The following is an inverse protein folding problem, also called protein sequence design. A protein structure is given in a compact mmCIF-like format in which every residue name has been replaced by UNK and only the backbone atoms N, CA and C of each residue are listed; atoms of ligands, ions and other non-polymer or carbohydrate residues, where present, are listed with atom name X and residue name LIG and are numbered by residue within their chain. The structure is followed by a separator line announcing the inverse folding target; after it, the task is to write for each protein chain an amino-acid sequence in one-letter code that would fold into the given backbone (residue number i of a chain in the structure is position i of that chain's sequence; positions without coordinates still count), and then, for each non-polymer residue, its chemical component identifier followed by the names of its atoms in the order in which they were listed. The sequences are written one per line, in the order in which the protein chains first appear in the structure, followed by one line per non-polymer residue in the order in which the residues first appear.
data_IF_787513826086
#
_entry.id   IF_787513826086
#
_cell.length_a   1.000
_cell.length_b   1.000
_cell.length_c   1.000
_cell.angle_alpha   90.00
_cell.angle_beta   90.00
_cell.angle_gamma   90.00
#
_symmetry.space_group_name_H-M   'P 1'
#
loop_
_entity.id
_entity.type
_entity.pdbx_description
1 polymer ?
#
# COMPACT_ATOMS: atom_id res chain seq x y z
N UNK A 1 5.37 -27.09 -64.54
CA UNK A 1 4.89 -27.82 -63.39
C UNK A 1 6.27 -27.39 -62.26
N UNK A 2 7.21 -28.17 -62.41
CA UNK A 2 8.93 -27.69 -61.92
C UNK A 2 8.85 -26.60 -60.70
N UNK A 3 8.62 -25.73 -61.37
CA UNK A 3 8.57 -24.30 -60.78
C UNK A 3 7.84 -24.59 -59.61
N UNK A 4 6.37 -24.75 -59.89
CA UNK A 4 5.52 -24.72 -58.70
C UNK A 4 5.90 -25.52 -57.41
N UNK A 5 6.30 -26.84 -58.14
CA UNK A 5 6.69 -27.81 -57.30
C UNK A 5 7.90 -27.04 -56.01
N UNK A 6 8.90 -26.66 -56.64
CA UNK A 6 10.16 -25.67 -55.95
C UNK A 6 9.45 -24.90 -55.12
N UNK A 7 8.25 -24.06 -55.35
CA UNK A 7 7.74 -22.88 -54.74
C UNK A 7 7.28 -23.19 -53.26
N UNK A 8 6.69 -24.82 -53.42
CA UNK A 8 5.97 -25.17 -52.36
C UNK A 8 7.05 -25.57 -51.19
N UNK A 9 8.15 -26.19 -51.89
CA UNK A 9 9.49 -26.68 -51.26
C UNK A 9 10.26 -25.23 -50.35
N UNK A 10 9.93 -24.44 -51.02
CA UNK A 10 10.62 -23.33 -50.45
C UNK A 10 9.94 -22.49 -49.92
N UNK A 11 8.81 -22.54 -49.66
CA UNK A 11 7.80 -21.80 -49.03
C UNK A 11 7.56 -22.65 -47.58
N UNK A 12 7.68 -23.40 -47.56
CA UNK A 12 7.63 -24.80 -46.41
C UNK A 12 9.15 -24.06 -45.58
N UNK A 13 10.08 -24.27 -45.77
CA UNK A 13 11.68 -24.12 -45.59
C UNK A 13 11.92 -22.52 -45.16
N UNK A 14 11.20 -21.63 -45.71
CA UNK A 14 11.22 -20.22 -45.06
C UNK A 14 9.85 -20.30 -43.74
N UNK A 15 8.85 -20.73 -44.12
CA UNK A 15 7.87 -20.93 -42.82
C UNK A 15 8.80 -21.49 -41.69
N UNK A 16 9.21 -22.65 -42.08
CA UNK A 16 10.60 -23.52 -40.58
C UNK A 16 11.54 -22.08 -40.29
N UNK A 17 12.05 -21.41 -40.72
CA UNK A 17 13.40 -20.14 -40.68
C UNK A 17 12.70 -19.11 -39.81
N UNK A 18 11.61 -18.43 -40.28
CA UNK A 18 10.96 -17.77 -39.78
C UNK A 18 10.25 -18.01 -38.35
N UNK A 19 9.59 -18.88 -38.53
CA UNK A 19 9.27 -19.33 -36.60
C UNK A 19 11.08 -19.54 -36.60
N UNK A 20 11.54 -20.10 -36.52
CA UNK A 20 13.39 -19.87 -35.35
C UNK A 20 13.45 -18.34 -35.61
N UNK A 21 13.49 -17.73 -36.46
CA UNK A 21 13.74 -16.04 -36.06
C UNK A 21 12.84 -15.28 -35.15
N UNK A 22 11.16 -15.74 -35.37
CA UNK A 22 10.59 -15.20 -33.94
C UNK A 22 10.62 -15.62 -32.42
N UNK A 23 11.05 -16.97 -32.65
CA UNK A 23 11.26 -17.59 -31.25
C UNK A 23 12.73 -16.70 -30.51
N UNK A 24 13.55 -16.68 -31.95
CA UNK A 24 14.79 -16.02 -31.12
C UNK A 24 14.79 -14.77 -30.81
N UNK A 25 13.85 -13.87 -31.90
CA UNK A 25 13.21 -12.54 -31.53
C UNK A 25 12.69 -12.14 -29.78
N UNK A 26 11.67 -13.05 -29.37
CA UNK A 26 11.10 -13.32 -28.23
C UNK A 26 11.67 -13.70 -27.23
N UNK A 27 12.86 -14.69 -26.85
CA UNK A 27 13.86 -14.84 -26.65
C UNK A 27 14.86 -13.55 -25.69
N UNK A 28 15.27 -13.07 -27.24
CA UNK A 28 15.70 -11.87 -27.04
C UNK A 28 15.27 -10.64 -26.24
N UNK A 29 13.87 -10.61 -26.52
CA UNK A 29 13.42 -9.52 -26.02
C UNK A 29 12.94 -9.37 -24.44
N UNK A 30 12.37 -10.95 -23.90
CA UNK A 30 12.62 -11.10 -22.37
C UNK A 30 13.80 -10.96 -22.27
N UNK A 31 15.01 -11.42 -22.57
CA UNK A 31 16.26 -11.37 -21.96
C UNK A 31 16.87 -9.93 -21.87
N UNK A 32 16.39 -8.97 -22.74
CA UNK A 32 16.89 -7.60 -22.65
C UNK A 32 16.18 -6.82 -21.44
N UNK A 33 14.68 -7.28 -21.11
CA UNK A 33 13.87 -6.97 -20.01
C UNK A 33 14.60 -7.60 -18.41
N UNK A 34 15.22 -8.60 -18.66
CA UNK A 34 15.76 -9.17 -17.44
C UNK A 34 16.81 -8.48 -17.19
N UNK A 35 17.45 -8.04 -17.82
CA UNK A 35 18.93 -7.05 -18.22
C UNK A 35 18.73 -6.08 -17.76
N UNK A 36 17.58 -4.87 -17.88
CA UNK A 36 16.64 -3.76 -17.59
C UNK A 36 16.26 -4.08 -16.25
N UNK A 37 15.51 -5.32 -15.89
CA UNK A 37 15.48 -5.35 -14.55
C UNK A 37 16.30 -5.44 -13.41
N UNK A 38 17.74 -6.02 -14.04
CA UNK A 38 19.11 -5.91 -13.06
C UNK A 38 19.65 -4.76 -13.19
N UNK A 39 19.66 -3.77 -14.28
CA UNK A 39 20.76 -3.07 -14.13
C UNK A 39 19.75 -1.78 -14.04
N UNK A 40 18.68 -2.13 -13.78
CA UNK A 40 17.32 -0.81 -13.33
C UNK A 40 17.13 -0.49 -12.05
N UNK A 41 16.73 -1.63 -11.25
CA UNK A 41 16.91 -1.87 -9.74
C UNK A 41 17.67 -1.12 -8.70
N UNK A 42 19.32 -1.31 -9.33
CA UNK A 42 20.42 -0.52 -8.56
C UNK A 42 21.19 -0.12 -9.58
N UNK A 43 20.39 0.68 -10.09
CA UNK A 43 21.24 2.23 -10.25
C UNK A 43 22.27 2.64 -9.52
N UNK A 44 23.22 2.53 -9.45
CA UNK A 44 23.76 2.86 -8.51
C UNK A 44 24.09 4.07 -8.06
N UNK A 45 23.12 4.30 -6.56
CA UNK A 45 22.67 5.94 -6.68
C UNK A 45 23.94 7.09 -6.62
N UNK A 46 23.75 7.54 -7.58
CA UNK A 46 25.15 8.70 -8.01
C UNK A 46 24.94 9.76 -6.85
N UNK A 47 26.08 9.74 -6.51
CA UNK A 47 26.72 10.64 -5.62
C UNK A 47 25.84 12.50 -6.01
N UNK A 48 24.77 12.27 -5.41
CA UNK A 48 24.29 13.75 -5.04
C UNK A 48 24.63 14.56 -4.20
N UNK A 49 25.27 16.01 -4.79
CA UNK A 49 25.09 17.32 -4.22
C UNK A 49 24.23 17.77 -3.32
N UNK A 50 24.19 16.72 -1.90
CA UNK A 50 22.88 16.94 -1.12
C UNK A 50 22.74 18.39 -0.75
N UNK A 51 22.10 19.26 -1.12
CA UNK A 51 22.49 20.34 -0.37
C UNK A 51 21.71 20.68 0.73
N UNK A 52 21.89 21.28 2.02
CA UNK A 52 21.15 21.09 3.32
C UNK A 52 19.93 21.21 3.44
N UNK A 53 19.31 20.43 3.90
CA UNK A 53 17.40 19.92 3.92
C UNK A 53 16.57 21.30 4.67
N UNK A 54 15.80 21.66 4.42
CA UNK A 54 15.32 22.24 5.38
C UNK A 54 14.83 22.78 6.41
N UNK A 55 14.77 21.28 6.89
CA UNK A 55 14.47 21.25 8.80
C UNK A 55 16.28 21.96 9.04
N UNK A 56 17.37 21.32 8.94
CA UNK A 56 18.33 21.75 8.81
C UNK A 56 18.71 23.51 8.75
N UNK A 57 18.41 24.12 7.53
CA UNK A 57 18.65 25.74 7.37
C UNK A 57 17.39 26.48 8.55
N UNK A 58 16.73 25.72 8.61
CA UNK A 58 15.67 25.94 9.76
C UNK A 58 16.02 25.85 10.89
N UNK A 59 16.55 24.95 11.77
CA UNK A 59 17.15 24.53 13.13
C UNK A 59 18.41 25.45 12.81
N UNK A 60 19.20 26.10 11.77
CA UNK A 60 20.24 26.88 11.88
C UNK A 60 20.05 28.29 12.05
N UNK A 61 18.79 28.73 11.32
CA UNK A 61 18.48 30.15 10.68
C UNK A 61 17.31 30.76 12.32
N UNK A 62 16.57 29.75 12.97
CA UNK A 62 15.48 29.62 13.67
C UNK A 62 15.19 28.96 14.90
N UNK A 63 16.66 28.79 15.45
CA UNK A 63 17.02 28.16 16.53
C UNK A 63 15.69 27.06 17.13
N UNK A 64 15.63 26.71 18.40
CA UNK A 64 14.61 25.81 19.25
C UNK A 64 13.35 26.18 18.34
N UNK A 65 13.11 27.17 18.40
CA UNK A 65 11.77 28.01 18.10
C UNK A 65 10.81 27.35 16.86
N UNK A 66 11.59 26.66 15.51
CA UNK A 66 10.92 26.29 15.05
C UNK A 66 11.29 24.70 14.38
N UNK A 67 11.31 24.22 15.51
CA UNK A 67 11.93 22.70 15.48
C UNK A 67 10.34 21.12 15.34
N UNK A 68 9.76 21.30 13.77
CA UNK A 68 8.89 20.70 13.60
C UNK A 68 9.01 19.84 12.94
N UNK A 69 8.70 18.54 13.59
CA UNK A 69 8.95 16.58 13.59
C UNK A 69 8.19 16.78 12.15
N UNK A 70 9.00 17.02 10.83
CA UNK A 70 8.07 16.60 9.68
C UNK A 70 8.43 15.29 8.92
N UNK A 71 8.56 14.31 10.38
CA UNK A 71 8.02 12.73 9.71
C UNK A 71 6.36 12.27 10.09
N UNK A 72 6.24 11.66 9.07
CA UNK A 72 5.20 11.05 8.78
C UNK A 72 4.43 10.30 10.29
N UNK A 73 5.52 9.65 11.00
CA UNK A 73 5.19 9.31 11.90
C UNK A 73 5.06 10.17 13.25
N UNK A 74 5.10 11.29 13.11
CA UNK A 74 5.14 12.46 14.39
C UNK A 74 3.92 12.52 14.49
N UNK A 75 3.17 12.65 13.81
CA UNK A 75 1.54 13.40 13.51
C UNK A 75 0.68 11.82 14.20
N UNK A 76 0.97 10.81 13.44
CA UNK A 76 0.30 10.03 14.26
C UNK A 76 0.54 9.27 15.93
N UNK A 77 -0.53 9.24 16.08
CA UNK A 77 -0.78 8.88 17.71
C UNK A 77 -0.50 7.61 18.12
N UNK A 78 0.71 7.59 18.41
CA UNK A 78 1.18 6.61 18.97
C UNK A 78 0.78 5.62 20.15
N UNK A 79 0.19 4.34 19.50
CA UNK A 79 -0.39 3.53 20.37
C UNK A 79 0.37 3.53 22.03
N UNK A 80 0.43 3.63 22.29
CA UNK A 80 0.84 3.24 23.93
C UNK A 80 0.94 2.05 24.39
N UNK A 81 1.54 1.00 24.57
CA UNK A 81 1.12 -0.28 24.75
C UNK A 81 1.34 0.22 26.09
N UNK A 82 0.26 0.43 27.12
CA UNK A 82 0.27 1.49 28.41
C UNK A 82 0.22 -0.31 29.40
N UNK A 83 1.08 -1.20 29.55
CA UNK A 83 1.07 -1.86 30.41
C UNK A 83 0.64 -2.00 31.94
N UNK A 84 0.05 -1.61 32.36
CA UNK A 84 -0.65 -0.92 33.75
C UNK A 84 -1.25 0.25 34.12
N UNK A 85 -1.70 1.17 33.42
CA UNK A 85 -2.88 2.37 33.52
C UNK A 85 -4.49 2.19 33.66
N UNK A 86 -4.70 1.02 32.00
CA UNK A 86 -5.74 0.54 31.64
C UNK A 86 -6.33 -0.43 32.47
N UNK A 87 -5.75 -1.24 33.19
CA UNK A 87 -6.35 -2.15 34.38
C UNK A 87 -7.56 -1.53 35.17
N UNK A 88 -7.07 -0.12 35.56
CA UNK A 88 -7.80 0.92 36.28
C UNK A 88 -9.58 1.06 35.40
N UNK A 89 -9.34 1.60 33.89
CA UNK A 89 -10.28 1.84 33.22
C UNK A 89 -11.31 1.22 32.92
N UNK A 90 -10.49 -0.14 32.57
CA UNK A 90 -11.50 -1.34 32.52
C UNK A 90 -12.28 -1.96 33.85
N UNK A 91 -12.34 -1.24 35.08
CA UNK A 91 -12.92 -1.56 35.93
C UNK A 91 -14.34 -0.50 35.56
N UNK A 92 -14.48 0.61 35.51
CA UNK A 92 -15.25 2.00 35.24
C UNK A 92 -16.02 1.73 33.94
N UNK A 93 -15.66 0.54 32.92
CA UNK A 93 -16.68 0.61 32.48
C UNK A 93 -17.97 -0.75 32.57
N UNK A 94 -18.84 0.41 33.85
CA UNK A 94 -19.72 -0.82 34.72
C UNK A 94 -20.28 -2.13 34.31
N UNK A 95 -20.32 -2.51 34.90
CA UNK A 95 -20.85 -4.15 34.53
C UNK A 95 -22.27 -4.11 33.61
N UNK A 96 -22.11 -4.54 32.37
CA UNK A 96 -23.25 -4.40 31.40
C UNK A 96 -24.72 -5.37 31.73
N UNK A 97 -24.48 -6.35 32.78
CA UNK A 97 -25.52 -6.57 33.40
C UNK A 97 -26.49 -5.68 34.36
N UNK A 98 -26.23 -4.59 34.46
CA UNK A 98 -27.03 -3.85 35.44
C UNK A 98 -28.00 -3.05 34.41
N UNK A 99 -27.44 -2.07 33.59
CA UNK A 99 -28.23 -1.72 32.36
C UNK A 99 -29.15 -3.15 31.88
N UNK A 100 -29.39 -4.15 31.36
CA UNK A 100 -30.11 -5.08 31.35
C UNK A 100 -31.62 -5.47 32.44
N UNK A 101 -30.67 -5.55 33.37
CA UNK A 101 -32.00 -5.76 34.31
C UNK A 101 -32.89 -4.64 34.81
N UNK A 102 -31.88 -2.80 34.46
CA UNK A 102 -33.09 -2.09 34.89
C UNK A 102 -34.55 -1.96 33.46
N UNK A 103 -33.96 -2.67 32.49
CA UNK A 103 -35.34 -2.80 31.34
C UNK A 103 -35.75 -3.54 31.40
N UNK A 104 -35.27 -4.19 32.51
CA UNK A 104 -36.34 -6.04 32.43
C UNK A 104 -38.05 -6.02 33.04
N UNK A 105 -37.84 -4.52 33.87
CA UNK A 105 -38.95 -4.63 35.47
C UNK A 105 -39.89 -3.49 34.01
N UNK A 106 -40.22 -3.19 32.91
CA UNK A 106 -41.27 -2.48 32.11
C UNK A 106 -42.28 -3.46 32.15
N UNK A 107 -42.68 -4.08 33.03
CA UNK A 107 -44.12 -5.32 32.54
C UNK A 107 -45.66 -4.59 33.42
N UNK A 108 -45.78 -3.58 32.99
CA UNK A 108 -46.82 -2.38 33.74
C UNK A 108 -47.61 -1.88 32.12
N UNK A 109 -49.04 -2.21 32.43
CA UNK A 109 -49.55 -1.13 30.97
C UNK A 109 -48.67 0.42 31.10
N UNK A 110 -48.25 0.65 30.11
CA UNK A 110 -48.28 2.18 29.54
C UNK A 110 -49.31 2.47 29.05
N UNK A 111 -49.98 3.62 29.79
CA UNK A 111 -51.36 4.43 30.03
C UNK A 111 -50.93 5.73 28.67
N UNK A 112 -50.71 5.22 27.63
CA UNK A 112 -51.04 6.28 26.65
C UNK A 112 -52.12 7.12 27.16
N UNK A 113 -52.69 8.53 27.54
CA UNK A 113 -53.64 9.34 27.13
C UNK A 113 -53.64 10.00 26.31
N UNK A 114 -54.79 10.59 25.43
CA UNK A 114 -55.26 10.93 24.40
C UNK A 114 -54.90 11.99 23.69
N UNK A 115 -54.82 12.28 23.32
CA UNK A 115 -54.73 13.70 21.58
C UNK A 115 -56.19 14.24 22.11
N UNK A 116 -55.70 15.58 22.17
CA UNK A 116 -56.21 17.03 21.10
C UNK A 116 -56.58 17.65 22.01
N UNK A 117 -55.97 19.20 21.30
CA UNK A 117 -56.31 20.64 21.34
C UNK A 117 -54.88 21.17 20.88
#
# INVERSE_FOLDING_TARGET
RDINDKINVIDEERYDLNIKVTKSDKEIDDLKIKVQDLMGKFKKPVLRKVRMSADAMLKALLGSKHTVNMELRANLKQVKKEVKEEDKELRDVGDWRKNIEDKAGMDGRKKMFETEA
#
